data_IF_387604425842
#
_entry.id   IF_387604425842
#
_cell.length_a   1.000
_cell.length_b   1.000
_cell.length_c   1.000
_cell.angle_alpha   90.00
_cell.angle_beta   90.00
_cell.angle_gamma   90.00
#
_symmetry.space_group_name_H-M   'P 1'
#
loop_
_entity.id
_entity.type
_entity.pdbx_description
1 polymer ?
#
# COMPACT_ATOMS: atom_id res chain seq x y z
N UNK A 1 -15.88 -8.26 -8.97
CA UNK A 1 -17.01 -7.98 -8.89
C UNK A 1 -17.70 -9.43 -7.93
N UNK A 2 -17.53 -10.22 -7.86
CA UNK A 2 -18.43 -11.33 -6.89
C UNK A 2 -17.76 -11.28 -5.24
N UNK A 3 -17.44 -10.55 -5.11
CA UNK A 3 -16.65 -10.41 -3.64
C UNK A 3 -17.50 -9.05 -3.34
N UNK A 4 -18.15 -7.80 -3.98
CA UNK A 4 -18.33 -6.67 -3.27
C UNK A 4 -20.24 -7.33 -3.23
N UNK A 5 -20.41 -7.98 -3.95
CA UNK A 5 -21.89 -9.04 -3.67
C UNK A 5 -22.08 -9.24 -2.51
N UNK A 6 -20.98 -10.47 -2.47
CA UNK A 6 -20.60 -10.60 -0.75
C UNK A 6 -20.52 -10.12 0.46
N UNK A 7 -19.84 -9.06 -0.20
CA UNK A 7 -19.78 -8.16 1.35
C UNK A 7 -21.54 -7.17 1.40
N UNK A 8 -22.05 -6.71 0.37
CA UNK A 8 -23.30 -6.17 0.50
C UNK A 8 -24.23 -6.70 0.82
N UNK A 9 -24.32 -8.13 0.88
CA UNK A 9 -25.90 -8.88 0.70
C UNK A 9 -25.09 -9.96 2.23
N UNK A 10 -24.07 -10.15 2.98
CA UNK A 10 -23.80 -10.80 4.05
C UNK A 10 -23.55 -9.83 5.13
N UNK A 11 -23.09 -8.25 4.78
CA UNK A 11 -23.02 -7.76 5.69
C UNK A 11 -22.03 -8.00 6.37
N UNK A 12 -20.69 -8.63 6.34
CA UNK A 12 -19.24 -9.17 6.87
C UNK A 12 -18.47 -8.83 5.85
N UNK A 13 -17.13 -8.24 6.23
CA UNK A 13 -15.80 -8.87 5.69
C UNK A 13 -15.89 -10.33 5.04
N UNK A 14 -15.73 -10.51 4.09
CA UNK A 14 -15.66 -11.72 3.66
C UNK A 14 -14.66 -12.38 4.13
N UNK A 15 -15.13 -13.30 5.23
CA UNK A 15 -14.09 -13.96 6.19
C UNK A 15 -13.50 -15.04 5.74
N UNK A 16 -13.96 -15.36 4.52
CA UNK A 16 -13.13 -16.74 4.06
C UNK A 16 -12.30 -15.73 2.84
N UNK A 17 -11.89 -14.99 3.56
CA UNK A 17 -10.78 -14.12 2.70
C UNK A 17 -9.17 -14.27 3.34
N UNK A 18 -9.47 -15.12 4.47
CA UNK A 18 -8.49 -15.21 5.53
C UNK A 18 -7.19 -15.48 4.93
N UNK A 19 -5.47 -15.21 5.04
CA UNK A 19 -4.41 -15.38 4.91
C UNK A 19 -4.16 -15.80 3.95
N UNK A 20 -3.27 -15.33 3.15
CA UNK A 20 -3.24 -15.52 1.50
C UNK A 20 -3.81 -14.29 -0.13
N UNK A 21 -4.31 -13.75 0.31
CA UNK A 21 -4.88 -12.88 -0.14
C UNK A 21 -3.99 -11.38 -0.56
N UNK A 22 -3.76 -11.37 -2.06
CA UNK A 22 -3.19 -10.21 -2.25
C UNK A 22 -3.70 -8.60 -1.86
N UNK A 23 -2.68 -7.85 -1.35
CA UNK A 23 -2.82 -6.23 -1.55
C UNK A 23 -3.72 -5.53 -2.27
N UNK A 24 -3.62 -6.13 -3.58
CA UNK A 24 -4.59 -5.30 -4.45
C UNK A 24 -5.93 -5.68 -4.25
N UNK A 25 -6.06 -7.20 -4.06
CA UNK A 25 -8.06 -7.37 -3.77
C UNK A 25 -8.31 -6.31 -2.89
N UNK A 26 -7.63 -6.32 -1.64
CA UNK A 26 -7.96 -5.07 -0.11
C UNK A 26 -8.08 -3.69 -0.79
N UNK A 27 -7.24 -3.12 -1.89
CA UNK A 27 -7.19 -1.84 -2.07
C UNK A 27 -8.32 -1.72 -3.15
N UNK A 28 -9.15 -2.85 -3.85
CA UNK A 28 -10.18 -2.80 -4.87
C UNK A 28 -11.40 -2.73 -3.60
N UNK A 29 -10.99 -3.61 -2.53
CA UNK A 29 -12.26 -3.38 -1.36
C UNK A 29 -12.39 -2.09 -0.58
N UNK A 30 -11.17 -1.34 -1.02
CA UNK A 30 -11.12 -0.01 -0.09
C UNK A 30 -11.87 0.51 -0.95
N UNK A 31 -11.17 0.87 -2.16
CA UNK A 31 -12.01 1.87 -3.32
C UNK A 31 -13.37 1.64 -3.08
N UNK A 32 -14.22 0.28 -3.16
CA UNK A 32 -15.70 0.24 -3.15
C UNK A 32 -16.20 1.13 -2.01
N UNK A 33 -15.56 0.57 -0.96
CA UNK A 33 -15.89 1.37 0.17
C UNK A 33 -15.77 3.16 -0.09
N UNK A 34 -14.81 3.62 -0.65
CA UNK A 34 -14.98 4.71 -1.14
C UNK A 34 -16.09 5.58 -2.18
N UNK A 35 -16.36 4.59 -3.03
CA UNK A 35 -17.46 4.62 -4.04
C UNK A 35 -18.85 5.05 -3.71
N UNK A 36 -18.85 4.22 -2.53
CA UNK A 36 -20.70 3.65 -2.10
C UNK A 36 -20.41 4.04 -0.48
N UNK A 37 -19.65 5.03 0.30
CA UNK A 37 -19.18 5.98 1.37
C UNK A 37 -19.47 4.66 2.19
N UNK A 38 -18.97 3.71 2.30
CA UNK A 38 -19.04 2.63 3.22
C UNK A 38 -17.58 2.28 4.37
N UNK A 39 -18.11 3.28 5.51
CA UNK A 39 -16.73 4.08 6.37
C UNK A 39 -16.12 2.45 6.78
N UNK A 40 -16.89 1.50 7.33
CA UNK A 40 -16.47 -0.05 7.90
C UNK A 40 -15.73 -1.21 6.81
N UNK A 41 -16.29 -1.02 5.37
CA UNK A 41 -15.14 -1.37 4.42
C UNK A 41 -14.10 -0.79 4.20
N UNK A 42 -13.69 0.53 3.97
CA UNK A 42 -12.74 1.08 4.08
C UNK A 42 -11.96 0.88 5.25
N UNK A 43 -12.52 0.97 6.14
CA UNK A 43 -11.27 0.80 7.47
C UNK A 43 -11.02 -1.03 7.96
N UNK A 44 -11.72 -1.90 7.10
CA UNK A 44 -11.08 -2.96 7.55
C UNK A 44 -10.16 -3.35 6.04
N UNK A 45 -10.37 -2.86 5.12
CA UNK A 45 -9.54 -3.16 3.76
C UNK A 45 -8.38 -2.31 4.07
N UNK A 46 -8.62 -1.02 4.33
CA UNK A 46 -7.24 -0.35 5.39
C UNK A 46 -6.53 -1.37 5.82
N UNK A 47 -6.70 -2.25 6.79
CA UNK A 47 -6.29 -2.49 8.36
C UNK A 47 -5.66 -3.95 7.71
N UNK A 48 -6.29 -4.37 6.37
CA UNK A 48 -5.21 -5.62 5.61
C UNK A 48 -4.46 -5.21 5.41
N UNK A 49 -4.39 -4.02 4.61
CA UNK A 49 -3.59 -3.78 3.20
C UNK A 49 -2.00 -3.45 4.72
N UNK A 50 -2.41 -2.69 5.89
CA UNK A 50 -1.28 -2.18 6.61
C UNK A 50 -0.53 -3.57 7.40
N UNK A 51 -1.48 -4.37 7.16
CA UNK A 51 -0.99 -5.25 8.16
C UNK A 51 -0.23 -6.72 6.96
N UNK A 52 -0.70 -6.94 5.98
CA UNK A 52 -0.19 -7.44 4.75
C UNK A 52 1.05 -7.08 4.47
N UNK A 53 1.05 -5.24 4.59
CA UNK A 53 2.74 -5.04 4.64
C UNK A 53 3.75 -4.92 5.67
N UNK A 54 3.07 -4.93 6.52
CA UNK A 54 4.08 -5.14 7.78
C UNK A 54 4.17 -6.31 8.00
N UNK A 55 3.67 -7.54 7.58
CA UNK A 55 4.13 -8.82 7.67
C UNK A 55 5.61 -9.05 6.53
N UNK A 56 5.01 -8.70 5.75
CA UNK A 56 6.13 -8.39 4.44
C UNK A 56 7.76 -7.71 4.77
N UNK A 57 7.85 -6.92 5.57
CA UNK A 57 8.51 -6.36 5.94
C UNK A 57 9.39 -7.21 6.81
N UNK A 58 8.56 -7.70 8.00
CA UNK A 58 9.08 -8.48 8.65
C UNK A 58 9.55 -9.89 8.63
N UNK A 59 8.66 -10.17 7.24
CA UNK A 59 9.70 -11.83 6.60
C UNK A 59 10.54 -10.99 5.32
N UNK A 60 11.10 -9.75 5.40
CA UNK A 60 12.01 -9.32 4.67
C UNK A 60 11.34 -9.41 2.67
N UNK A 61 10.74 -10.00 2.49
CA UNK A 61 10.17 -9.52 1.17
C UNK A 61 8.60 -9.48 0.46
N UNK A 62 8.93 -8.58 -0.45
CA UNK A 62 7.26 -7.85 -0.49
C UNK A 62 7.03 -8.70 -1.53
N UNK A 63 5.56 -9.32 -1.53
CA UNK A 63 5.46 -9.46 -3.36
C UNK A 63 4.87 -8.23 -4.34
N UNK A 64 4.78 -8.51 -5.35
CA UNK A 64 4.77 -7.86 -6.43
C UNK A 64 3.57 -7.13 -6.59
N UNK A 65 2.61 -8.10 -5.98
CA UNK A 65 1.25 -7.20 -5.81
C UNK A 65 0.99 -6.09 -4.56
N UNK A 66 2.21 -6.41 -3.48
CA UNK A 66 2.22 -5.09 -2.25
C UNK A 66 2.77 -3.75 -3.20
N UNK A 67 3.94 -4.48 -3.87
CA UNK A 67 4.87 -3.44 -4.78
C UNK A 67 3.74 -2.08 -5.61
N UNK A 68 2.68 -3.10 -6.51
CA UNK A 68 1.68 -2.73 -7.00
C UNK A 68 0.80 -1.64 -6.48
N UNK A 69 0.47 -2.20 -5.07
CA UNK A 69 -0.64 -1.57 -4.38
C UNK A 69 0.38 -0.05 -3.85
N UNK A 70 1.52 0.04 -3.74
CA UNK A 70 2.24 1.13 -3.26
C UNK A 70 2.05 2.15 -4.17
N UNK A 71 2.70 1.95 -5.36
CA UNK A 71 2.34 2.31 -6.72
C UNK A 71 1.20 2.72 -6.83
N UNK A 72 0.09 2.52 -7.18
CA UNK A 72 -1.16 2.65 -6.64
C UNK A 72 -1.61 3.80 -5.78
N UNK A 73 -1.34 3.61 -4.89
CA UNK A 73 -1.57 5.24 -3.53
C UNK A 73 -0.46 5.71 -3.71
N UNK A 74 0.50 5.77 -4.18
CA UNK A 74 1.52 6.76 -4.20
C UNK A 74 2.44 7.20 -5.59
N UNK A 75 2.31 6.78 -6.39
CA UNK A 75 2.45 6.52 -7.65
C UNK A 75 2.20 7.74 -8.28
N UNK A 76 2.69 7.65 -10.12
CA UNK A 76 2.21 8.79 -10.77
C UNK A 76 0.68 9.39 -11.34
N UNK A 77 0.37 7.93 -11.11
CA UNK A 77 -1.54 7.77 -11.52
C UNK A 77 -1.83 7.62 -10.28
N UNK A 78 -1.63 7.60 -8.91
CA UNK A 78 -2.67 7.11 -7.94
C UNK A 78 -3.98 7.32 -7.91
N UNK A 79 -4.74 6.03 -7.57
CA UNK A 79 -6.05 5.87 -6.88
C UNK A 79 -6.99 7.21 -6.64
N UNK A 80 -7.89 7.96 -7.43
CA UNK A 80 -8.84 8.83 -6.77
C UNK A 80 -9.68 8.14 -5.81
N UNK A 81 -8.99 8.69 -4.55
CA UNK A 81 -9.86 8.42 -3.02
C UNK A 81 -10.65 9.98 -2.85
N UNK A 82 -11.48 9.46 -2.25
CA UNK A 82 -12.28 10.73 -1.46
C UNK A 82 -11.60 10.81 0.40
N UNK A 83 -11.02 9.71 0.80
CA UNK A 83 -10.71 9.73 1.82
C UNK A 83 -8.91 9.17 1.57
N UNK A 84 -8.17 10.51 2.43
CA UNK A 84 -6.54 10.09 1.68
C UNK A 84 -5.70 9.78 3.23
N UNK A 85 -6.52 9.15 3.77
CA UNK A 85 -6.02 8.68 4.96
C UNK A 85 -5.23 7.35 4.43
N UNK A 86 -6.00 6.38 3.74
CA UNK A 86 -5.11 5.33 3.34
C UNK A 86 -3.26 5.71 2.44
N UNK A 87 -3.47 6.41 2.14
CA UNK A 87 -2.44 7.35 1.17
C UNK A 87 -1.37 7.84 2.23
N UNK A 88 -1.56 8.06 3.15
CA UNK A 88 -0.87 9.27 4.33
C UNK A 88 -0.46 7.62 5.23
N UNK A 89 -0.88 6.70 5.51
CA UNK A 89 -0.74 5.61 5.91
C UNK A 89 0.22 4.79 5.45
N UNK A 90 -0.10 4.79 4.24
CA UNK A 90 1.05 3.97 3.28
C UNK A 90 2.30 4.67 3.28
N UNK A 91 2.45 6.22 3.22
CA UNK A 91 3.47 6.75 2.95
C UNK A 91 4.21 6.70 4.25
N UNK A 92 3.54 6.78 5.27
CA UNK A 92 4.49 6.59 6.63
C UNK A 92 4.72 5.31 7.38
N UNK A 93 3.91 4.04 6.32
CA UNK A 93 4.57 2.98 6.43
C UNK A 93 5.77 2.33 5.48
N UNK A 94 5.94 2.58 4.36
CA UNK A 94 7.16 2.64 2.91
C UNK A 94 7.96 3.37 3.19
N UNK A 95 7.84 4.66 4.13
CA UNK A 95 9.28 5.52 4.33
C UNK A 95 9.54 4.48 5.77
N UNK A 96 9.32 4.04 6.31
CA UNK A 96 9.65 3.30 7.37
C UNK A 96 10.35 2.21 6.95
N UNK A 97 9.93 1.32 5.94
CA UNK A 97 10.50 0.30 5.04
C UNK A 97 11.85 0.06 4.11
N UNK A 98 12.09 1.07 3.72
CA UNK A 98 13.29 1.74 3.01
C UNK A 98 14.26 0.71 3.07
N UNK A 99 14.80 0.06 3.94
CA UNK A 99 15.92 -0.66 3.70
C UNK A 99 15.70 -2.24 2.74
N UNK A 100 14.29 -2.63 3.72
CA UNK A 100 13.60 -3.54 2.72
C UNK A 100 12.93 -3.66 1.55
N UNK A 101 12.37 -2.73 0.95
CA UNK A 101 11.96 -2.26 -0.03
C UNK A 101 13.04 -2.08 -1.23
N UNK A 102 14.48 -1.56 -0.67
CA UNK A 102 15.36 -1.02 -1.97
C UNK A 102 15.97 -2.03 -2.37
N UNK A 103 15.66 -3.66 -1.06
CA UNK A 103 16.55 -4.96 -1.31
C UNK A 103 15.41 -5.21 -2.85
N UNK A 104 14.38 -5.26 -3.01
CA UNK A 104 13.29 -5.73 -3.93
C UNK A 104 13.55 -4.94 -5.17
N UNK A 105 14.19 -6.29 -5.82
CA UNK A 105 14.46 -5.30 -7.13
C UNK A 105 13.33 -4.90 -8.45
N UNK A 106 11.66 -5.26 -8.22
CA UNK A 106 10.79 -4.49 -8.63
C UNK A 106 10.45 -2.72 -8.36
N UNK A 107 10.66 -2.90 -7.00
CA UNK A 107 10.52 -1.91 -6.54
C UNK A 107 11.39 -0.75 -7.36
N UNK A 108 12.55 -1.42 -7.01
CA UNK A 108 14.13 -0.51 -7.78
C UNK A 108 13.88 -0.39 -8.98
N UNK A 109 13.26 -1.08 -9.67
CA UNK A 109 13.00 -0.98 -11.49
C UNK A 109 12.20 0.22 -11.44
N UNK A 110 10.61 0.01 -10.80
CA UNK A 110 10.14 1.26 -10.91
C UNK A 110 10.28 2.20 -10.43
N UNK A 111 10.85 2.22 -9.38
CA UNK A 111 11.61 3.79 -8.43
C UNK A 111 12.62 4.21 -9.53
N UNK A 112 13.38 3.28 -10.27
CA UNK A 112 14.76 4.17 -11.49
C UNK A 112 13.93 4.73 -12.48
N UNK A 113 12.69 3.93 -13.17
CA UNK A 113 11.88 4.59 -13.86
C UNK A 113 10.86 5.96 -13.46
N UNK A 114 10.97 5.99 -12.33
CA UNK A 114 10.24 7.03 -11.99
C UNK A 114 8.76 6.72 -12.45
N UNK A 115 8.43 5.47 -11.90
CA UNK A 115 7.14 5.28 -12.04
C UNK A 115 6.39 4.56 -10.78
N UNK A 116 7.70 4.48 -9.35
CA UNK A 116 7.00 4.18 -8.31
C UNK A 116 6.51 5.01 -7.27
N UNK A 117 6.81 6.54 -7.63
CA UNK A 117 6.28 7.67 -6.63
C UNK A 117 5.68 8.86 -7.98
N UNK A 118 4.93 9.28 -7.07
CA UNK A 118 4.52 10.80 -8.01
C UNK A 118 5.95 11.70 -7.39
N UNK A 119 5.86 12.98 -8.04
CA UNK A 119 7.55 13.93 -8.11
C UNK A 119 7.48 14.05 -6.88
N UNK A 120 6.32 14.34 -6.03
CA UNK A 120 6.23 14.74 -4.56
C UNK A 120 6.52 13.73 -3.33
N UNK A 121 6.25 12.02 -3.53
CA UNK A 121 6.62 11.45 -2.79
C UNK A 121 8.17 10.67 -2.93
N UNK A 122 8.39 11.07 -4.83
CA UNK A 122 9.91 10.69 -4.89
C UNK A 122 10.67 11.63 -4.11
N UNK A 123 10.49 12.99 -4.00
CA UNK A 123 11.62 13.61 -3.49
C UNK A 123 11.53 13.71 -1.76
N UNK A 124 10.44 13.30 -1.07
CA UNK A 124 10.28 13.10 0.40
C UNK A 124 10.80 11.96 1.00
N UNK A 125 10.48 11.11 -0.72
CA UNK A 125 11.51 9.64 -0.25
C UNK A 125 13.12 9.96 -0.29
N UNK A 126 13.61 10.52 -1.45
CA UNK A 126 14.69 10.68 -1.27
C UNK A 126 15.56 11.31 -0.16
N UNK A 127 14.62 12.80 0.81
CA UNK A 127 14.88 13.22 1.66
C UNK A 127 14.79 11.99 3.07
N UNK A 128 13.96 11.26 2.86
CA UNK A 128 14.12 9.97 3.87
C UNK A 128 15.61 9.22 3.92
N UNK A 129 15.99 8.19 2.65
CA UNK A 129 17.05 8.22 2.16
C UNK A 129 18.36 9.16 2.65
N UNK A 130 18.38 10.24 2.34
CA UNK A 130 19.83 11.20 2.79
C UNK A 130 19.81 11.62 4.38
N UNK A 131 18.45 10.92 4.93
CA UNK A 131 18.82 11.13 6.59
C UNK A 131 19.21 9.96 7.20
N UNK A 132 18.88 8.75 6.25
CA UNK A 132 18.89 7.20 6.37
C UNK A 132 20.62 7.05 6.66
N UNK A 133 21.23 7.86 5.33
CA UNK A 133 22.54 7.62 4.97
C UNK A 133 23.62 8.45 5.85
N UNK A 134 22.98 9.47 6.08
CA UNK A 134 23.78 10.59 7.10
C UNK A 134 24.08 10.04 8.46
N UNK A 135 23.12 9.19 9.42
CA UNK A 135 22.96 8.54 10.54
C UNK A 135 24.09 7.61 10.39
N UNK A 136 24.42 6.73 9.28
CA UNK A 136 25.04 5.69 9.25
C UNK A 136 26.79 6.33 8.99
N UNK A 137 27.04 7.31 8.86
CA UNK A 137 28.20 7.98 8.63
C UNK A 137 29.22 8.11 9.52
N UNK A 138 28.23 8.45 11.03
CA UNK A 138 29.03 9.07 12.25
C UNK A 138 29.04 7.53 13.25
#
# INVERSE_FOLDING_TARGET
>A
MMYMLKYLYEMAYPRDLELGISTMIHLEIYILGDKYDIKSLRDEAAAHIMYLLQEQYYAGEFSNASIFTIQKLLGPDPVCLADQSLKIQTKDQVFGYTSVLLSDEMFRTLLAKGEMFDTQHALDYLEALNKICLEHIE
#
